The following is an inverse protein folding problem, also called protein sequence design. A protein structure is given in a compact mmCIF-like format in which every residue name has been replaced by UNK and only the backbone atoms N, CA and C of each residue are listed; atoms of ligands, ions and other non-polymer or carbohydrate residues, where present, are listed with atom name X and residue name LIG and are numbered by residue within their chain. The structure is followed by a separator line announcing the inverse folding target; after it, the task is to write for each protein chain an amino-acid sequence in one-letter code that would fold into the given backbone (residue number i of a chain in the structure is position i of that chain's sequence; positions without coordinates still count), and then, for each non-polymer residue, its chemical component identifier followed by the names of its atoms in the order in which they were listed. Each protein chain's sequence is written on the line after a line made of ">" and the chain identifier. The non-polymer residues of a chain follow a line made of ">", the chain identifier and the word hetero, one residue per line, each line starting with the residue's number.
data_IF_846450351958
#
_entry.id   IF_846450351958
#
_cell.length_a   1.000
_cell.length_b   1.000
_cell.length_c   1.000
_cell.angle_alpha   90.00
_cell.angle_beta   90.00
_cell.angle_gamma   90.00
#
_symmetry.space_group_name_H-M   'P 1'
#
loop_
_entity.id
_entity.type
_entity.pdbx_description
1 polymer ?
#
# COMPACT_ATOMS: atom_id res chain seq x y z
N UNK A 1 -15.92 -12.13 1.71
CA UNK A 1 -14.27 -11.84 1.50
C UNK A 1 -13.76 -11.97 0.27
N UNK A 2 -13.78 -10.45 -0.27
CA UNK A 2 -12.96 -10.18 -1.12
C UNK A 2 -11.51 -10.10 -1.03
N UNK A 3 -10.87 -10.41 -1.71
CA UNK A 3 -9.65 -10.33 -1.49
C UNK A 3 -9.00 -8.79 -2.48
N UNK A 4 -7.87 -8.35 -2.06
CA UNK A 4 -7.16 -7.00 -2.73
C UNK A 4 -6.73 -7.72 -3.67
N UNK A 5 -6.81 -7.51 -5.11
CA UNK A 5 -6.07 -7.44 -6.34
C UNK A 5 -4.72 -6.47 -6.29
N UNK A 6 -4.02 -7.03 -6.24
CA UNK A 6 -2.31 -6.74 -6.43
C UNK A 6 -1.55 -6.90 -7.58
N UNK A 7 -1.34 -5.93 -8.22
CA UNK A 7 -0.11 -6.10 -8.81
C UNK A 7 1.03 -6.87 -8.74
N UNK A 8 1.55 -7.37 -9.15
CA UNK A 8 3.05 -8.07 -9.05
C UNK A 8 4.07 -7.57 -8.52
N UNK A 9 4.11 -6.07 -9.13
CA UNK A 9 5.18 -4.71 -8.53
C UNK A 9 4.76 -4.33 -6.63
N UNK A 10 3.43 -4.19 -6.64
CA UNK A 10 2.39 -4.27 -5.85
C UNK A 10 3.11 -5.06 -4.45
N UNK A 11 2.80 -6.56 -5.01
CA UNK A 11 3.28 -7.76 -4.39
C UNK A 11 4.35 -7.73 -3.81
N UNK A 12 5.65 -7.43 -4.48
CA UNK A 12 7.21 -7.53 -4.35
C UNK A 12 7.40 -5.95 -3.35
N UNK A 13 6.54 -5.26 -3.51
CA UNK A 13 6.70 -3.80 -2.68
C UNK A 13 6.58 -4.57 -1.41
N UNK A 14 5.36 -5.14 -1.19
CA UNK A 14 4.91 -5.78 0.20
C UNK A 14 5.70 -6.46 0.74
N UNK A 15 5.76 -7.35 0.25
CA UNK A 15 6.93 -8.70 0.09
C UNK A 15 8.26 -8.06 0.88
N UNK A 16 8.66 -6.95 0.19
CA UNK A 16 10.24 -6.51 0.64
C UNK A 16 9.79 -5.75 1.84
N UNK A 17 9.32 -4.66 2.13
CA UNK A 17 8.73 -4.28 3.39
C UNK A 17 8.17 -5.66 4.65
N UNK A 18 8.25 -6.65 4.39
CA UNK A 18 7.79 -7.93 5.23
C UNK A 18 6.54 -8.28 5.84
N UNK A 19 5.42 -7.27 4.90
CA UNK A 19 4.36 -6.82 4.95
C UNK A 19 3.22 -7.98 4.50
N UNK A 20 2.22 -8.14 4.83
CA UNK A 20 1.70 -9.17 4.04
C UNK A 20 1.08 -9.46 2.75
N UNK A 21 1.02 -9.91 1.83
CA UNK A 21 0.59 -9.89 0.29
C UNK A 21 -0.63 -10.46 -0.13
N UNK A 22 -1.15 -11.20 0.88
CA UNK A 22 -2.58 -11.16 0.54
C UNK A 22 -3.23 -10.13 1.87
N UNK A 23 -3.96 -9.42 0.86
CA UNK A 23 -4.85 -8.44 1.90
C UNK A 23 -6.32 -8.81 1.65
N UNK A 24 -7.11 -8.72 2.77
CA UNK A 24 -8.77 -9.10 2.19
C UNK A 24 -9.58 -8.00 3.54
N UNK A 25 -10.69 -8.29 2.83
CA UNK A 25 -11.63 -7.09 3.37
C UNK A 25 -11.84 -7.16 4.52
N UNK A 26 -11.85 -8.33 5.30
CA UNK A 26 -12.07 -8.81 6.61
C UNK A 26 -11.04 -8.69 7.29
N UNK A 27 -9.95 -8.97 7.21
CA UNK A 27 -8.70 -8.62 7.93
C UNK A 27 -9.18 -7.48 8.80
N UNK A 28 -9.02 -7.72 10.40
CA UNK A 28 -8.81 -6.38 11.00
C UNK A 28 -8.29 -5.38 10.74
N UNK A 29 -9.11 -4.10 11.50
CA UNK A 29 -8.70 -2.87 11.47
C UNK A 29 -7.23 -2.26 11.55
N UNK A 30 -6.83 -2.99 12.40
CA UNK A 30 -5.41 -2.50 13.12
C UNK A 30 -4.38 -3.31 11.76
N UNK A 31 -4.43 -4.42 11.47
CA UNK A 31 -3.59 -4.75 10.41
C UNK A 31 -3.42 -4.05 8.83
N UNK A 32 -4.97 -3.64 8.97
CA UNK A 32 -4.73 -2.71 8.03
C UNK A 32 -4.65 -1.41 7.78
N UNK A 33 -4.68 -0.90 8.83
CA UNK A 33 -4.15 0.62 9.68
C UNK A 33 -2.27 0.18 9.65
N UNK A 34 -2.06 -0.94 9.94
CA UNK A 34 -0.03 -0.98 9.88
C UNK A 34 0.38 -1.39 9.05
N UNK A 35 -0.36 -1.86 7.88
CA UNK A 35 -0.03 -1.70 6.23
C UNK A 35 0.04 -0.08 6.16
N UNK A 36 -1.06 0.64 6.17
CA UNK A 36 -0.96 1.69 5.81
C UNK A 36 -0.26 2.78 6.10
N UNK A 37 -0.30 2.62 7.76
CA UNK A 37 1.24 3.23 8.32
C UNK A 37 2.41 3.01 7.81
N UNK A 38 3.15 1.95 7.59
CA UNK A 38 4.17 1.38 7.08
C UNK A 38 4.47 2.11 5.22
N UNK A 39 3.23 2.05 4.94
CA UNK A 39 3.42 2.03 3.17
C UNK A 39 3.67 4.07 3.21
N UNK A 40 2.72 4.68 4.50
CA UNK A 40 3.27 6.21 4.29
C UNK A 40 4.72 6.36 5.17
N UNK A 41 4.90 5.93 6.18
CA UNK A 41 6.46 5.91 6.26
C UNK A 41 7.53 5.71 5.12
N UNK A 42 6.96 5.17 4.43
CA UNK A 42 7.88 4.69 3.21
C UNK A 42 8.07 5.78 2.12
N UNK A 43 6.72 6.56 1.97
CA UNK A 43 6.33 7.33 1.02
C UNK A 43 7.21 8.59 1.68
N UNK A 44 7.19 8.89 2.96
CA UNK A 44 7.67 10.40 3.88
C UNK A 44 9.42 10.30 3.56
N UNK A 45 9.73 8.87 3.75
CA UNK A 45 11.20 8.68 4.32
C UNK A 45 12.10 8.46 2.57
N UNK A 46 11.44 7.64 1.72
CA UNK A 46 11.96 7.73 0.17
C UNK A 46 10.88 8.12 -0.81
N UNK A 47 10.36 8.29 -0.75
CA UNK A 47 8.55 8.34 -2.05
C UNK A 47 8.76 9.46 -2.23
N UNK A 48 8.98 10.88 -1.67
CA UNK A 48 8.73 12.38 -2.23
C UNK A 48 10.49 12.52 -2.97
N UNK A 49 9.75 13.39 -4.19
CA UNK A 49 10.75 13.93 -5.32
C UNK A 49 11.75 14.82 -4.41
N UNK A 50 12.47 14.61 -5.19
CA UNK A 50 13.68 15.59 -4.88
C UNK A 50 13.52 16.88 -4.82
N UNK A 51 12.39 17.76 -5.44
CA UNK A 51 11.87 18.90 -5.52
C UNK A 51 10.56 19.06 -4.29
N UNK A 52 10.30 17.37 -3.61
CA UNK A 52 9.92 17.68 -1.70
C UNK A 52 8.12 17.98 -2.22
N UNK A 53 8.05 18.48 -3.71
CA UNK A 53 6.37 18.77 -4.07
C UNK A 53 5.69 17.41 -4.52
N UNK A 54 6.12 16.61 -4.61
CA UNK A 54 5.10 15.07 -5.26
C UNK A 54 5.78 13.72 -4.63
N UNK A 55 5.06 12.87 -5.03
CA UNK A 55 5.68 11.29 -4.99
C UNK A 55 6.73 11.45 -6.08
N UNK A 56 7.76 10.71 -5.92
CA UNK A 56 8.23 9.76 -7.42
C UNK A 56 8.05 8.67 -7.32
N UNK A 57 8.54 7.35 -7.97
CA UNK A 57 7.84 6.25 -8.99
C UNK A 57 7.93 5.45 -7.58
N UNK A 58 8.79 4.97 -6.54
CA UNK A 58 8.60 4.44 -5.77
C UNK A 58 7.59 4.85 -4.65
N UNK A 59 7.03 6.40 -4.69
CA UNK A 59 5.84 7.07 -3.87
C UNK A 59 4.83 6.41 -4.16
N UNK A 60 4.78 6.77 -5.25
CA UNK A 60 3.70 6.19 -6.57
C UNK A 60 3.41 4.98 -6.44
N UNK A 61 4.06 3.42 -6.27
CA UNK A 61 4.15 2.79 -6.18
C UNK A 61 3.46 2.45 -4.78
N UNK A 62 3.93 2.62 -3.50
CA UNK A 62 3.54 2.96 -2.95
C UNK A 62 1.93 3.39 -2.18
N UNK A 63 1.70 4.55 -2.75
CA UNK A 63 0.18 5.22 -2.98
C UNK A 63 -0.72 4.10 -3.68
N UNK A 64 -0.27 3.43 -4.51
CA UNK A 64 -1.07 2.48 -5.16
C UNK A 64 -1.50 1.36 -4.64
N UNK A 65 -0.53 1.06 -4.05
CA UNK A 65 -1.17 -0.37 -2.98
C UNK A 65 -2.58 -0.32 -1.91
N UNK A 66 -2.50 1.52 -1.47
CA UNK A 66 -3.18 2.40 -0.52
C UNK A 66 -4.65 2.24 -1.02
N UNK A 67 -4.35 2.74 -2.34
CA UNK A 67 -5.76 3.12 -3.71
C UNK A 67 -6.56 1.26 -3.80
N UNK A 68 -5.68 0.61 -4.16
CA UNK A 68 -6.11 -0.32 -4.29
C UNK A 68 -6.80 -1.01 -3.16
N UNK A 69 -6.07 -1.09 -1.88
CA UNK A 69 -7.17 -1.58 -0.52
C UNK A 69 -8.18 -0.42 -0.37
N UNK A 70 -8.75 0.61 -0.61
CA UNK A 70 -9.66 1.81 -0.93
C UNK A 70 -11.17 1.24 -1.79
N UNK A 71 -10.36 0.86 -2.81
CA UNK A 71 -10.81 0.31 -4.23
C UNK A 71 -11.80 -0.70 -3.95
N UNK A 72 -11.07 -2.09 -3.03
CA UNK A 72 -11.42 -3.56 -2.25
C UNK A 72 -12.41 -3.33 -1.50
N UNK A 73 -12.09 -1.52 -0.70
CA UNK A 73 -13.27 -1.71 0.71
C UNK A 73 -14.65 -1.31 0.26
N UNK A 74 -14.83 -0.38 -1.01
CA UNK A 74 -15.61 0.50 -1.01
C UNK A 74 -16.61 -1.07 -1.99
N UNK A 75 -16.16 -1.92 -2.54
CA UNK A 75 -16.41 -2.61 -3.40
C UNK A 75 -17.36 -4.04 -2.54
N UNK A 76 -16.99 -3.90 -1.52
CA UNK A 76 -18.15 -4.80 -0.76
C UNK A 76 -19.26 -4.40 -0.07
#
# INVERSE_FOLDING_TARGET
>A
MAIVELSDEQTRLLKGLGLPTVISTDMPDEQWCGITERLLDEVQMRGLNERFDGENEYGLLCSSVYMAMIDADDAV
#
